data_IF_912667973768
#
_entry.id   IF_912667973768
#
_cell.length_a   1.000
_cell.length_b   1.000
_cell.length_c   1.000
_cell.angle_alpha   90.00
_cell.angle_beta   90.00
_cell.angle_gamma   90.00
#
_symmetry.space_group_name_H-M   'P 1'
#
loop_
_entity.id
_entity.type
_entity.pdbx_description
1 polymer ?
#
# COMPACT_ATOMS: atom_id res chain seq x y z
N UNK A 1 22.99 10.95 -17.68
CA UNK A 1 21.96 10.14 -16.99
C UNK A 1 20.21 8.98 -17.82
N UNK A 2 20.69 7.77 -17.72
CA UNK A 2 19.81 7.44 -18.72
C UNK A 2 18.66 7.34 -17.81
N UNK A 3 17.87 7.56 -18.86
CA UNK A 3 16.53 8.00 -18.72
C UNK A 3 16.04 6.19 -18.53
N UNK A 4 15.94 5.71 -17.06
CA UNK A 4 15.03 4.28 -16.70
C UNK A 4 14.05 3.95 -17.89
N UNK A 5 14.34 3.23 -19.06
CA UNK A 5 12.48 3.23 -19.59
C UNK A 5 11.56 2.64 -18.71
N UNK A 6 10.44 3.29 -18.99
CA UNK A 6 9.53 3.71 -18.04
C UNK A 6 8.58 2.34 -19.18
N UNK A 7 8.79 1.15 -18.78
CA UNK A 7 8.47 0.27 -19.63
C UNK A 7 6.78 -0.38 -19.09
N UNK A 8 5.98 -0.47 -19.97
CA UNK A 8 4.40 -1.06 -19.23
C UNK A 8 5.02 -2.89 -18.97
N UNK A 9 4.33 -2.77 -18.21
CA UNK A 9 3.95 -4.49 -17.47
C UNK A 9 4.07 -5.44 -18.18
N UNK A 10 4.50 -6.78 -17.93
CA UNK A 10 3.81 -7.64 -18.67
C UNK A 10 2.59 -7.99 -18.54
N UNK A 11 1.63 -8.19 -19.74
CA UNK A 11 -0.17 -8.93 -19.12
C UNK A 11 0.05 -10.25 -17.99
N UNK A 12 0.64 -10.89 -18.14
CA UNK A 12 0.49 -12.15 -17.07
C UNK A 12 1.03 -11.64 -15.57
N UNK A 13 1.70 -10.48 -15.45
CA UNK A 13 1.98 -9.96 -14.45
C UNK A 13 1.39 -8.90 -13.85
N UNK A 14 0.52 -8.48 -14.55
CA UNK A 14 -0.93 -7.39 -14.16
C UNK A 14 -1.91 -8.56 -13.41
N UNK A 15 -1.92 -9.61 -14.43
CA UNK A 15 -2.83 -10.79 -13.81
C UNK A 15 -2.88 -10.96 -12.49
N UNK A 16 -1.55 -11.68 -12.07
CA UNK A 16 -1.17 -11.72 -11.08
C UNK A 16 -1.24 -11.25 -9.89
N UNK A 17 -0.96 -9.63 -10.35
CA UNK A 17 -1.11 -8.34 -9.39
C UNK A 17 -2.54 -8.22 -9.21
N UNK A 18 -3.78 -8.39 -9.99
CA UNK A 18 -5.30 -8.05 -9.82
C UNK A 18 -5.76 -9.45 -9.02
N UNK A 19 -4.98 -10.44 -9.18
CA UNK A 19 -5.84 -11.94 -8.09
C UNK A 19 -5.24 -11.85 -6.62
N UNK A 20 -4.10 -11.03 -6.69
CA UNK A 20 -3.40 -10.72 -5.39
C UNK A 20 -4.18 -9.50 -4.86
N UNK A 21 -4.72 -8.32 -5.12
CA UNK A 21 -5.13 -7.62 -4.93
C UNK A 21 -6.83 -8.01 -4.67
N UNK A 22 -7.09 -8.68 -5.38
CA UNK A 22 -9.01 -9.36 -5.30
C UNK A 22 -8.79 -9.91 -3.78
N UNK A 23 -7.59 -10.39 -3.54
CA UNK A 23 -7.68 -10.91 -1.94
C UNK A 23 -7.62 -9.88 -0.90
N UNK A 24 -7.56 -8.66 -1.01
CA UNK A 24 -7.60 -7.20 -0.43
C UNK A 24 -8.66 -6.43 -0.46
N UNK A 25 -8.89 -6.70 -1.45
CA UNK A 25 -10.10 -5.13 -1.92
C UNK A 25 -11.62 -5.98 -2.88
N UNK A 26 -12.66 -6.58 -2.50
CA UNK A 26 -13.25 -6.85 -3.76
C UNK A 26 -12.82 -6.31 -5.22
N UNK A 27 -13.31 -7.03 -6.10
CA UNK A 27 -12.83 -6.59 -7.49
C UNK A 27 -13.60 -5.66 -8.04
N UNK A 28 -14.76 -6.01 -7.61
CA UNK A 28 -16.00 -4.57 -8.38
C UNK A 28 -15.53 -3.46 -7.43
N UNK A 29 -14.74 -3.38 -6.39
CA UNK A 29 -14.33 -2.15 -5.98
C UNK A 29 -12.88 -1.74 -6.54
N UNK A 30 -11.98 -2.29 -7.22
CA UNK A 30 -10.36 -2.16 -7.47
C UNK A 30 -10.59 -2.70 -8.36
N UNK A 31 -9.77 -2.35 -9.89
CA UNK A 31 -8.70 -3.10 -10.84
C UNK A 31 -7.49 -1.96 -11.43
N UNK A 32 -6.78 -3.31 -11.64
CA UNK A 32 -5.35 -2.84 -11.94
C UNK A 32 -5.10 -2.15 -13.34
N UNK A 33 -5.00 -1.29 -13.70
CA UNK A 33 -5.01 -0.23 -15.09
C UNK A 33 -3.73 -0.92 -15.84
N UNK A 34 -4.15 -1.60 -17.33
CA UNK A 34 -3.51 -2.11 -17.81
C UNK A 34 -2.32 -1.28 -18.35
N UNK A 35 -2.67 0.58 -18.36
CA UNK A 35 -1.35 1.10 -18.44
C UNK A 35 -0.67 1.31 -17.34
N UNK A 36 -0.38 0.82 -16.61
CA UNK A 36 0.44 0.71 -15.04
C UNK A 36 1.63 0.27 -16.33
N UNK A 37 2.93 1.75 -15.73
CA UNK A 37 4.18 1.69 -15.47
C UNK A 37 4.95 1.21 -15.03
N UNK A 38 6.07 0.52 -14.97
CA UNK A 38 7.22 0.19 -14.17
C UNK A 38 7.44 1.82 -13.21
N UNK A 39 8.19 1.74 -12.11
CA UNK A 39 8.55 3.02 -11.13
C UNK A 39 7.71 3.87 -11.05
N UNK A 40 6.50 3.92 -11.65
CA UNK A 40 5.74 4.99 -11.69
C UNK A 40 4.67 4.60 -10.31
N UNK A 41 4.25 5.79 -9.29
CA UNK A 41 3.39 4.98 -8.52
C UNK A 41 1.88 5.34 -8.62
N UNK A 42 1.25 4.03 -8.83
CA UNK A 42 -0.45 4.24 -9.34
C UNK A 42 -1.34 4.69 -7.87
N UNK A 43 -2.19 5.48 -8.28
CA UNK A 43 -3.55 5.30 -6.96
C UNK A 43 -4.37 5.04 -7.46
N UNK A 44 -5.46 3.90 -7.12
CA UNK A 44 -6.46 3.85 -7.76
C UNK A 44 -7.42 3.62 -5.96
N UNK A 45 -8.77 4.51 -6.03
CA UNK A 45 -9.60 4.71 -4.99
C UNK A 45 -10.30 3.67 -5.38
N UNK A 46 -11.36 3.23 -3.78
CA UNK A 46 -12.66 2.30 -4.47
C UNK A 46 -13.59 3.31 -5.33
N UNK A 47 -14.54 2.26 -5.67
CA UNK A 47 -15.84 2.74 -6.28
C UNK A 47 -16.61 3.68 -5.95
N UNK A 48 -17.46 4.80 -6.94
CA UNK A 48 -17.85 5.52 -6.01
C UNK A 48 -19.24 5.97 -4.27
N UNK A 49 -19.45 4.27 -4.14
CA UNK A 49 -19.82 4.21 -2.57
C UNK A 49 -18.68 4.05 -2.01
N UNK A 50 -17.88 4.12 -1.79
CA UNK A 50 -16.20 3.55 -1.04
C UNK A 50 -15.30 4.63 -1.17
N UNK A 51 -15.11 5.45 -2.33
CA UNK A 51 -13.78 6.12 -2.68
C UNK A 51 -13.32 6.71 -1.71
N UNK A 52 -13.75 6.96 -0.63
CA UNK A 52 -13.01 7.69 0.27
C UNK A 52 -12.93 6.62 1.47
N UNK A 53 -13.47 5.45 1.37
CA UNK A 53 -13.04 4.60 2.55
C UNK A 53 -11.87 3.61 2.34
N UNK A 54 -11.91 3.64 1.14
CA UNK A 54 -10.59 2.87 0.56
C UNK A 54 -9.67 3.32 -0.43
N UNK A 55 -8.69 3.39 -0.50
CA UNK A 55 -6.98 3.48 -1.54
C UNK A 55 -6.73 2.54 -1.49
N UNK A 56 -5.84 2.44 -2.24
CA UNK A 56 -4.20 1.76 -2.49
C UNK A 56 -3.54 2.64 -3.50
N UNK A 57 -2.48 2.90 -3.05
CA UNK A 57 -1.20 3.86 -3.93
C UNK A 57 0.02 1.82 -3.66
N UNK A 58 0.53 2.24 -5.23
CA UNK A 58 1.30 0.81 -5.49
C UNK A 58 2.36 1.47 -6.58
N UNK A 59 3.20 0.71 -7.03
CA UNK A 59 4.58 0.88 -7.12
C UNK A 59 5.05 -0.52 -7.87
N UNK A 60 5.06 -0.51 -8.94
CA UNK A 60 5.58 -1.93 -9.59
C UNK A 60 7.40 -1.69 -10.05
N UNK A 61 8.14 -2.33 -9.83
CA UNK A 61 9.73 -2.39 -10.48
C UNK A 61 10.08 -3.73 -10.53
N UNK A 62 11.33 -3.57 -11.24
CA UNK A 62 12.09 -4.97 -11.05
C UNK A 62 13.53 -4.88 -10.04
N UNK A 63 13.50 -5.96 -9.53
CA UNK A 63 14.68 -6.16 -8.79
C UNK A 63 14.97 -7.69 -8.74
N UNK A 64 16.53 -7.76 -8.89
CA UNK A 64 16.61 -9.07 -9.20
C UNK A 64 15.99 -9.93 -10.39
N UNK A 65 15.73 -9.37 -11.18
CA UNK A 65 14.88 -9.54 -12.47
C UNK A 65 13.63 -10.30 -12.38
N UNK A 66 13.22 -10.18 -10.95
CA UNK A 66 11.69 -10.35 -10.08
C UNK A 66 10.97 -8.88 -10.28
N UNK A 67 9.69 -9.31 -10.73
CA UNK A 67 8.54 -8.19 -10.60
C UNK A 67 8.38 -7.96 -9.01
N UNK A 68 8.58 -6.78 -8.30
CA UNK A 68 8.07 -6.24 -6.87
C UNK A 68 7.08 -5.53 -7.40
N UNK A 69 6.32 -5.21 -6.46
CA UNK A 69 4.87 -4.56 -6.15
C UNK A 69 5.29 -4.20 -4.33
N UNK A 70 5.60 -2.71 -4.39
CA UNK A 70 5.60 -2.31 -3.16
C UNK A 70 4.06 -1.54 -3.23
N UNK A 71 2.86 -1.27 -2.20
CA UNK A 71 1.72 -1.08 -1.98
C UNK A 71 1.73 -0.45 -0.79
N UNK A 72 0.67 0.36 -0.55
CA UNK A 72 0.25 1.09 0.45
C UNK A 72 -1.46 0.77 0.70
N UNK A 73 -2.07 0.08 1.30
CA UNK A 73 -3.52 -0.11 1.50
C UNK A 73 -3.78 1.10 2.54
N UNK A 74 -5.06 1.62 2.63
CA UNK A 74 -5.52 2.68 3.28
C UNK A 74 -7.11 2.11 3.28
N UNK A 75 -7.76 1.87 3.94
CA UNK A 75 -8.70 1.41 4.60
C UNK A 75 -9.88 2.13 6.00
N UNK A 76 -11.34 2.22 6.10
CA UNK A 76 -11.24 3.33 6.84
C UNK A 76 -10.96 1.80 8.13
N UNK A 77 -10.34 2.46 9.33
CA UNK A 77 -9.80 1.54 10.34
C UNK A 77 -8.81 0.83 10.19
N UNK A 78 -7.98 0.79 9.02
CA UNK A 78 -7.06 -0.27 8.63
C UNK A 78 -6.02 0.07 7.23
N UNK A 79 -4.95 0.62 7.38
CA UNK A 79 -3.79 0.11 6.77
C UNK A 79 -2.84 -1.15 6.43
N UNK A 80 -2.74 -0.61 5.68
CA UNK A 80 -1.19 -1.87 5.27
C UNK A 80 -0.04 -1.58 4.70
N UNK A 81 1.23 -1.33 4.57
CA UNK A 81 2.59 -1.02 4.00
C UNK A 81 3.05 -2.69 3.62
N UNK A 82 3.00 -3.25 2.38
CA UNK A 82 3.86 -4.15 1.75
C UNK A 82 4.57 -4.19 0.54
N UNK A 83 5.35 -5.04 0.74
CA UNK A 83 5.89 -5.83 -0.74
C UNK A 83 5.35 -6.86 -0.76
N UNK A 84 5.06 -7.25 -2.21
CA UNK A 84 4.81 -8.59 -2.73
C UNK A 84 5.50 -8.67 -4.30
N UNK A 85 6.28 -9.57 -4.24
CA UNK A 85 7.11 -10.38 -4.60
C UNK A 85 5.97 -11.22 -5.90
N UNK A 86 5.89 -10.67 -6.83
CA UNK A 86 4.55 -11.02 -7.89
C UNK A 86 5.29 -12.03 -8.57
N UNK A 87 6.49 -12.75 -8.81
CA UNK A 87 7.10 -13.99 -9.50
C UNK A 87 6.76 -15.30 -8.28
N UNK A 88 7.03 -14.76 -7.24
CA UNK A 88 7.13 -15.70 -5.91
C UNK A 88 5.87 -16.15 -5.19
N UNK A 89 5.00 -15.49 -5.46
CA UNK A 89 3.89 -15.29 -4.84
C UNK A 89 3.95 -14.90 -3.23
N UNK A 90 4.80 -14.32 -2.54
CA UNK A 90 5.65 -13.98 -1.57
C UNK A 90 4.79 -12.52 -1.15
N UNK A 91 4.92 -12.34 0.42
CA UNK A 91 4.31 -10.70 0.72
C UNK A 91 5.02 -10.61 2.28
N UNK A 92 5.94 -9.36 2.12
CA UNK A 92 6.55 -8.71 3.14
C UNK A 92 5.68 -7.67 3.63
N UNK A 93 5.53 -7.92 5.36
CA UNK A 93 5.15 -6.38 5.59
C UNK A 93 5.86 -5.51 6.12
N UNK A 94 5.59 -3.91 5.53
CA UNK A 94 6.69 -3.21 5.86
C UNK A 94 6.62 -2.01 6.98
N UNK A 95 7.21 -1.03 7.22
CA UNK A 95 7.10 -0.30 7.99
C UNK A 95 5.52 0.48 8.20
N UNK A 96 4.84 0.30 8.91
CA UNK A 96 3.27 0.76 8.93
C UNK A 96 2.85 1.59 9.81
N UNK A 97 1.63 1.82 10.11
CA UNK A 97 1.49 3.10 11.52
C UNK A 97 0.87 1.92 12.63
N UNK A 98 1.29 2.14 13.66
CA UNK A 98 1.02 1.22 14.85
C UNK A 98 -0.50 2.30 15.41
N UNK A 99 -1.25 1.15 16.00
CA UNK A 99 -2.35 1.85 16.69
C UNK A 99 -3.47 1.70 15.93
N UNK A 100 -3.73 1.64 14.87
CA UNK A 100 -4.48 0.98 13.92
C UNK A 100 -5.77 -0.14 14.78
N UNK A 101 -5.36 -0.61 15.59
CA UNK A 101 -6.16 -1.84 16.74
C UNK A 101 -6.95 -0.60 17.36
N UNK A 102 -7.25 0.93 17.25
CA UNK A 102 -8.24 1.46 18.48
C UNK A 102 -9.73 1.19 17.23
N UNK A 103 -10.06 0.29 17.62
CA UNK A 103 -11.61 -0.43 16.84
C UNK A 103 -12.36 0.03 18.70
N UNK A 104 -13.33 0.44 18.49
CA UNK A 104 -13.67 1.43 20.10
C UNK A 104 -14.09 0.73 21.04
N UNK A 105 -13.50 -0.67 21.24
CA UNK A 105 -13.81 -1.42 21.82
C UNK A 105 -12.49 -1.07 22.74
N UNK A 106 -11.34 -0.66 22.76
CA UNK A 106 -10.16 -0.86 23.37
C UNK A 106 -10.53 0.33 24.26
N UNK A 107 -10.85 0.01 25.34
CA UNK A 107 -11.05 1.64 26.62
C UNK A 107 -9.80 1.62 26.73
N UNK A 108 -9.83 3.40 26.29
CA UNK A 108 -8.34 3.73 26.71
C UNK A 108 -7.86 4.23 27.72
N UNK A 109 -8.26 3.45 28.88
CA UNK A 109 -8.15 3.70 30.40
C UNK A 109 -6.58 3.64 30.63
N UNK A 110 -6.04 2.66 29.86
CA UNK A 110 -4.79 2.04 30.54
C UNK A 110 -3.58 2.54 29.42
N UNK A 111 -3.94 3.53 28.68
CA UNK A 111 -2.22 3.98 27.86
C UNK A 111 -1.70 5.06 28.30
N UNK A 112 -0.33 4.85 28.80
CA UNK A 112 0.34 5.75 29.81
C UNK A 112 0.66 7.13 28.26
N UNK A 113 1.06 8.23 29.03
CA UNK A 113 1.29 9.19 28.38
C UNK A 113 2.83 9.05 27.21
N UNK A 114 4.02 8.01 27.64
CA UNK A 114 4.81 7.73 27.04
C UNK A 114 4.70 6.69 25.90
N UNK A 115 4.06 5.98 25.89
CA UNK A 115 3.48 4.87 24.93
C UNK A 115 2.71 5.93 23.86
N UNK A 116 2.03 6.73 24.35
CA UNK A 116 1.26 8.02 23.67
C UNK A 116 1.90 8.33 22.60
N UNK A 117 2.97 8.76 23.21
CA UNK A 117 4.28 9.36 22.61
C UNK A 117 4.64 8.75 21.67
N UNK A 118 5.56 7.54 22.18
CA UNK A 118 6.33 6.69 21.23
C UNK A 118 5.30 6.50 19.94
N UNK A 119 3.85 5.94 19.97
CA UNK A 119 3.15 5.66 18.81
C UNK A 119 2.65 6.81 17.96
N UNK A 120 2.70 7.81 18.07
CA UNK A 120 2.48 9.49 18.06
C UNK A 120 4.03 9.39 16.96
N UNK A 121 5.24 9.20 17.66
CA UNK A 121 6.71 9.83 16.90
C UNK A 121 6.87 8.74 15.69
N UNK A 122 6.59 7.15 16.03
CA UNK A 122 6.59 6.07 15.17
C UNK A 122 5.41 6.75 13.58
N UNK A 123 4.32 6.91 14.23
CA UNK A 123 2.98 7.21 13.18
C UNK A 123 3.31 8.68 12.12
N UNK A 124 4.52 9.36 12.89
CA UNK A 124 5.25 10.42 12.28
C UNK A 124 6.33 9.74 11.21
N UNK A 125 6.93 9.00 11.73
CA UNK A 125 8.11 8.89 10.98
C UNK A 125 7.28 7.47 9.82
N UNK A 126 6.32 7.01 9.86
CA UNK A 126 5.99 5.99 9.38
C UNK A 126 5.31 7.37 7.89
N UNK A 127 4.65 8.09 7.92
CA UNK A 127 3.59 9.07 7.47
C UNK A 127 4.93 9.64 6.46
N UNK A 128 5.94 10.19 7.02
CA UNK A 128 7.07 10.90 6.27
C UNK A 128 7.83 10.07 5.37
N UNK A 129 7.45 8.65 5.71
CA UNK A 129 7.90 7.32 4.48
C UNK A 129 7.40 6.90 3.25
N UNK A 130 5.98 7.34 3.47
CA UNK A 130 5.11 6.96 2.37
C UNK A 130 4.51 8.40 1.57
N UNK A 131 4.98 9.13 2.26
CA UNK A 131 5.18 10.87 1.30
C UNK A 131 6.44 10.28 0.72
N UNK A 132 7.40 10.05 1.22
CA UNK A 132 8.73 10.25 0.31
C UNK A 132 8.79 8.96 -1.12
N UNK A 133 7.75 7.86 -0.31
CA UNK A 133 7.80 6.75 -1.48
C UNK A 133 6.17 7.77 -2.78
N UNK A 134 5.99 8.39 -1.92
CA UNK A 134 4.90 9.00 -2.89
C UNK A 134 3.53 8.59 -2.88
N UNK A 135 3.14 7.56 -2.22
CA UNK A 135 1.86 6.63 -1.45
C UNK A 135 0.85 7.57 -0.90
N UNK A 136 1.58 8.74 -0.27
CA UNK A 136 0.80 9.84 0.80
C UNK A 136 0.85 10.77 0.17
N UNK A 137 -0.13 11.63 0.29
CA UNK A 137 0.28 13.36 0.17
C UNK A 137 1.27 13.86 1.80
N UNK A 138 1.69 15.07 0.84
CA UNK A 138 2.14 15.95 2.02
C UNK A 138 0.82 16.55 3.08
#
# INVERSE_FOLDING_TARGET
MMEEEVKKIAKPILARLQVHFDGLIPRNLFLVNPDIRLKKVNKTYGSTSVKDSISIAFKVFIFEDQYICEYFLNADGYTEHRRYNIDRDQVEMLENFEGQFGAEDFEDDDMDYEEFTRIRKHNDKVRKLLIKKGFMRK
#
